data_IF_638771728725
#
_entry.id   IF_638771728725
#
_cell.length_a   1.000
_cell.length_b   1.000
_cell.length_c   1.000
_cell.angle_alpha   90.00
_cell.angle_beta   90.00
_cell.angle_gamma   90.00
#
_symmetry.space_group_name_H-M   'P 1'
#
loop_
_entity.id
_entity.type
_entity.pdbx_description
1 polymer ?
#
# COMPACT_ATOMS: atom_id res chain seq x y z
N UNK A 1 -24.27 -59.42 -46.71
CA UNK A 1 -23.42 -58.70 -45.26
C UNK A 1 -22.42 -57.71 -45.95
N UNK A 2 -22.36 -56.60 -45.88
CA UNK A 2 -21.09 -55.59 -45.68
C UNK A 2 -21.45 -54.29 -45.80
N UNK A 3 -22.06 -53.83 -44.51
CA UNK A 3 -22.62 -52.23 -44.19
C UNK A 3 -22.36 -51.67 -42.42
N UNK A 4 -22.58 -52.90 -41.83
CA UNK A 4 -22.00 -52.45 -40.26
C UNK A 4 -20.65 -52.12 -39.57
N UNK A 5 -19.95 -52.37 -40.43
CA UNK A 5 -18.00 -51.77 -40.70
C UNK A 5 -17.90 -50.50 -39.99
N UNK A 6 -18.35 -49.71 -41.47
CA UNK A 6 -17.99 -48.17 -41.52
C UNK A 6 -18.52 -47.14 -40.33
N UNK A 7 -19.45 -47.43 -39.14
CA UNK A 7 -20.05 -46.39 -38.66
C UNK A 7 -18.89 -47.01 -36.98
N UNK A 8 -18.56 -47.94 -36.34
CA UNK A 8 -17.85 -48.17 -35.14
C UNK A 8 -16.44 -47.52 -35.38
N UNK A 9 -15.79 -47.39 -36.58
CA UNK A 9 -14.26 -47.35 -36.90
C UNK A 9 -14.65 -45.37 -36.77
N UNK A 10 -15.48 -45.06 -37.44
CA UNK A 10 -15.83 -43.86 -37.54
C UNK A 10 -15.99 -43.54 -35.67
N UNK A 11 -16.70 -43.65 -35.37
CA UNK A 11 -17.05 -43.64 -33.99
C UNK A 11 -15.74 -43.61 -32.90
N UNK A 12 -14.77 -44.79 -32.54
CA UNK A 12 -13.73 -44.78 -32.36
C UNK A 12 -12.40 -43.43 -32.92
N UNK A 13 -12.77 -43.30 -33.96
CA UNK A 13 -11.74 -41.89 -34.39
C UNK A 13 -12.18 -40.64 -34.50
N UNK A 14 -13.59 -40.16 -34.23
CA UNK A 14 -14.14 -39.34 -33.36
C UNK A 14 -13.69 -39.17 -31.91
N UNK A 15 -13.83 -40.52 -31.02
CA UNK A 15 -13.28 -40.52 -29.67
C UNK A 15 -11.98 -39.92 -29.07
N UNK A 16 -11.26 -40.61 -30.78
CA UNK A 16 -9.56 -40.56 -30.31
C UNK A 16 -9.24 -38.93 -30.72
N UNK A 17 -9.99 -38.55 -31.67
CA UNK A 17 -9.68 -36.75 -31.48
C UNK A 17 -10.08 -36.00 -30.84
N UNK A 18 -11.37 -36.28 -30.17
CA UNK A 18 -11.45 -35.77 -28.93
C UNK A 18 -10.79 -36.06 -27.93
N UNK A 19 -10.20 -37.32 -27.92
CA UNK A 19 -9.07 -37.28 -26.24
C UNK A 19 -7.95 -36.74 -26.87
N UNK A 20 -7.55 -36.44 -27.85
CA UNK A 20 -6.22 -35.93 -28.02
C UNK A 20 -6.68 -34.32 -28.12
N UNK A 21 -8.19 -33.96 -28.45
CA UNK A 21 -8.02 -32.04 -28.29
C UNK A 21 -8.36 -32.40 -26.21
N UNK A 22 -8.98 -32.82 -26.21
CA UNK A 22 -8.74 -32.81 -23.90
C UNK A 22 -7.05 -32.16 -23.57
N UNK A 23 -6.52 -33.75 -23.75
CA UNK A 23 -5.30 -33.83 -23.59
C UNK A 23 -4.44 -32.24 -23.74
N UNK A 24 -4.72 -32.01 -25.57
CA UNK A 24 -3.63 -30.79 -25.54
C UNK A 24 -4.22 -29.44 -24.74
N UNK A 25 -5.59 -29.46 -24.33
CA UNK A 25 -6.18 -28.38 -23.94
C UNK A 25 -5.36 -28.20 -22.45
N UNK A 26 -5.87 -29.76 -21.26
CA UNK A 26 -5.23 -30.05 -20.39
C UNK A 26 -3.26 -29.51 -20.17
N UNK A 27 -2.73 -29.91 -21.16
CA UNK A 27 -1.27 -29.55 -21.21
C UNK A 27 -1.26 -27.80 -21.70
N UNK A 28 -2.45 -26.93 -22.45
CA UNK A 28 -1.95 -25.95 -22.60
C UNK A 28 -2.45 -25.43 -21.26
N UNK A 29 -3.46 -25.66 -20.56
CA UNK A 29 -3.73 -25.12 -19.20
C UNK A 29 -2.91 -25.39 -18.39
N UNK A 30 -2.04 -26.31 -17.80
CA UNK A 30 -0.71 -26.46 -17.26
C UNK A 30 0.38 -26.00 -17.74
N UNK A 31 0.48 -25.67 -19.29
CA UNK A 31 1.65 -24.42 -19.15
C UNK A 31 1.32 -23.13 -18.82
N UNK A 32 0.06 -22.77 -19.00
CA UNK A 32 -0.66 -21.09 -18.95
C UNK A 32 0.19 -21.26 -17.20
N UNK A 33 -1.08 -22.18 -16.56
CA UNK A 33 -0.41 -22.02 -15.05
C UNK A 33 1.12 -22.39 -14.64
N UNK A 34 1.87 -22.70 -15.34
CA UNK A 34 3.21 -22.93 -14.75
C UNK A 34 4.12 -21.20 -15.15
N UNK A 35 3.74 -20.66 -16.38
CA UNK A 35 4.01 -18.93 -16.68
C UNK A 35 3.26 -18.20 -15.57
N UNK A 36 3.31 -18.28 -14.35
CA UNK A 36 3.35 -17.30 -13.12
C UNK A 36 3.99 -16.53 -13.91
N UNK A 37 3.87 -15.11 -13.99
CA UNK A 37 4.46 -14.09 -14.45
C UNK A 37 4.68 -13.43 -13.28
N UNK A 38 6.40 -13.43 -13.25
CA UNK A 38 6.84 -12.73 -11.09
C UNK A 38 5.81 -11.29 -11.31
N UNK A 39 5.26 -11.87 -10.20
CA UNK A 39 4.81 -10.28 -9.92
C UNK A 39 6.15 -9.51 -9.59
N UNK A 40 6.17 -8.67 -10.58
CA UNK A 40 7.00 -7.68 -11.35
C UNK A 40 6.28 -6.62 -12.45
N UNK A 41 5.11 -5.98 -11.60
CA UNK A 41 4.95 -5.01 -12.00
C UNK A 41 5.63 -3.75 -11.15
N UNK A 42 6.95 -3.41 -11.51
CA UNK A 42 6.99 -2.26 -11.23
C UNK A 42 6.06 -0.88 -10.92
N UNK A 43 6.06 -0.06 -9.88
CA UNK A 43 5.61 1.36 -10.26
C UNK A 43 4.80 1.80 -11.89
N UNK A 44 4.41 2.12 -12.46
CA UNK A 44 4.32 3.03 -13.79
C UNK A 44 5.59 3.57 -13.94
N UNK A 45 6.35 3.67 -14.66
CA UNK A 45 7.50 4.86 -14.76
C UNK A 45 8.53 4.62 -13.81
N UNK A 46 8.69 3.94 -13.26
CA UNK A 46 10.02 3.22 -11.98
C UNK A 46 11.07 2.77 -12.75
N UNK A 47 12.33 2.81 -12.46
CA UNK A 47 13.49 1.98 -12.72
C UNK A 47 13.48 0.48 -12.27
N UNK A 48 14.80 -0.18 -12.79
CA UNK A 48 14.82 -1.46 -12.17
C UNK A 48 15.30 -0.91 -10.88
N UNK A 49 14.60 -1.79 -10.00
CA UNK A 49 15.57 -2.49 -8.69
C UNK A 49 16.70 -3.03 -8.65
N UNK A 50 17.49 -2.79 -7.69
CA UNK A 50 18.87 -3.39 -8.01
C UNK A 50 19.39 -3.98 -6.60
N UNK A 51 18.70 -4.06 -5.45
CA UNK A 51 18.53 -4.57 -3.88
C UNK A 51 19.32 -3.74 -3.08
N UNK A 52 18.76 -4.16 -1.39
CA UNK A 52 19.35 -3.53 -0.73
C UNK A 52 21.02 -3.32 -0.34
N UNK A 53 21.75 -4.66 -0.99
CA UNK A 53 23.18 -5.10 -0.92
C UNK A 53 23.79 -4.02 -1.51
N UNK A 54 23.46 -3.03 -2.48
CA UNK A 54 24.01 -1.99 -3.80
C UNK A 54 23.98 -0.94 -2.74
N UNK A 55 23.16 -1.07 -1.28
CA UNK A 55 23.69 0.53 -0.61
C UNK A 55 24.48 0.42 0.34
N UNK A 56 24.56 -1.53 0.86
CA UNK A 56 24.98 -1.64 2.19
C UNK A 56 26.42 -1.37 2.10
N UNK A 57 27.50 -1.01 1.58
CA UNK A 57 28.57 -0.35 1.54
C UNK A 57 28.91 0.60 2.90
N UNK A 58 30.40 0.08 3.26
CA UNK A 58 30.78 0.95 4.14
C UNK A 58 31.37 2.16 4.25
N UNK A 59 31.47 2.36 2.76
CA UNK A 59 31.41 3.81 1.87
C UNK A 59 30.39 4.47 1.31
N UNK A 60 28.95 3.78 1.69
CA UNK A 60 27.80 3.96 1.20
C UNK A 60 26.72 4.51 2.55
N UNK A 61 26.30 3.67 2.69
CA UNK A 61 25.00 3.63 4.23
C UNK A 61 25.41 2.06 5.09
N UNK A 62 26.34 1.53 5.00
CA UNK A 62 26.77 0.58 5.95
C UNK A 62 27.62 0.85 6.78
N UNK A 63 28.04 2.20 7.28
CA UNK A 63 29.04 2.50 8.29
C UNK A 63 28.59 1.64 10.19
N UNK A 64 29.09 1.56 10.87
CA UNK A 64 29.00 1.22 12.06
C UNK A 64 28.79 2.37 12.87
N UNK A 65 29.15 3.63 12.82
CA UNK A 65 28.83 4.84 13.33
C UNK A 65 28.04 5.85 12.53
N UNK A 66 27.57 6.87 13.10
CA UNK A 66 26.69 7.64 12.28
C UNK A 66 27.38 9.08 12.12
N UNK A 67 28.64 8.89 11.35
CA UNK A 67 29.85 9.96 11.35
C UNK A 67 30.01 10.38 9.62
N UNK A 68 28.93 9.48 8.53
CA UNK A 68 29.39 10.21 7.68
C UNK A 68 29.23 11.50 7.15
N UNK A 69 30.25 11.90 6.16
CA UNK A 69 30.23 13.28 5.87
C UNK A 69 29.15 14.45 6.08
N UNK A 70 28.20 14.38 4.99
CA UNK A 70 27.10 15.21 4.45
C UNK A 70 25.73 14.24 4.95
N UNK A 71 25.83 13.00 5.02
CA UNK A 71 24.56 11.84 5.36
C UNK A 71 25.32 11.22 6.42
N UNK A 72 24.41 10.59 7.36
CA UNK A 72 24.95 9.83 8.76
C UNK A 72 25.87 8.07 7.77
N UNK A 73 25.10 7.90 6.90
CA UNK A 73 25.55 6.31 6.34
C UNK A 73 25.75 5.76 7.05
N UNK A 74 24.73 5.47 7.73
CA UNK A 74 24.54 4.34 8.84
C UNK A 74 23.32 3.32 8.55
N UNK A 75 22.40 4.05 7.62
CA UNK A 75 21.08 3.48 7.57
C UNK A 75 21.00 2.42 7.14
N UNK A 76 21.43 1.57 6.85
CA UNK A 76 21.30 0.27 6.80
C UNK A 76 21.03 -0.42 8.30
N UNK A 77 22.20 -0.29 8.86
CA UNK A 77 21.89 -0.71 10.33
C UNK A 77 20.23 0.35 11.47
N UNK A 78 20.36 0.96 11.16
CA UNK A 78 19.09 1.46 11.42
C UNK A 78 17.59 0.99 10.64
N UNK A 79 17.87 0.61 9.66
CA UNK A 79 16.69 -0.33 8.76
C UNK A 79 16.23 -1.84 8.95
N UNK A 80 17.83 -2.46 9.42
CA UNK A 80 17.61 -3.79 9.85
C UNK A 80 17.86 -4.21 11.40
N UNK A 81 17.71 -3.16 12.05
CA UNK A 81 17.11 -3.35 13.74
C UNK A 81 16.04 -3.95 13.94
N UNK A 82 15.59 -4.95 14.27
CA UNK A 82 14.28 -5.70 13.82
C UNK A 82 13.22 -5.42 15.25
N UNK A 83 14.17 -4.88 16.05
CA UNK A 83 13.26 -4.44 17.06
C UNK A 83 12.69 -3.11 17.89
N UNK A 84 13.06 -2.22 16.61
CA UNK A 84 13.02 -0.68 16.69
C UNK A 84 11.77 -0.44 15.56
N UNK A 85 11.22 0.52 15.69
CA UNK A 85 10.09 1.38 14.48
C UNK A 85 11.05 1.35 13.16
N UNK A 86 12.40 1.68 12.96
CA UNK A 86 12.70 2.05 11.68
C UNK A 86 13.27 0.57 10.88
N UNK A 87 13.51 0.11 11.97
CA UNK A 87 13.63 -1.65 11.09
C UNK A 87 11.89 -2.63 11.08
N UNK A 88 10.60 -1.66 10.94
CA UNK A 88 9.56 -2.46 10.72
C UNK A 88 9.40 -2.94 9.06
N UNK A 89 10.10 -2.02 8.30
CA UNK A 89 10.07 -2.57 6.85
C UNK A 89 11.11 -3.57 6.17
N UNK A 90 12.26 -3.68 7.49
CA UNK A 90 12.69 -4.56 6.61
C UNK A 90 12.29 -6.49 7.53
N UNK A 91 11.64 -5.97 8.92
CA UNK A 91 11.01 -7.65 8.49
C UNK A 91 9.67 -7.91 8.04
N UNK A 92 9.43 -6.69 7.25
CA UNK A 92 7.98 -6.98 6.95
C UNK A 92 7.09 -8.10 6.16
N UNK A 93 8.42 -8.91 5.48
CA UNK A 93 8.03 -9.94 4.87
C UNK A 93 7.76 -11.13 6.00
N UNK A 94 8.91 -10.96 6.99
CA UNK A 94 9.24 -12.03 7.87
C UNK A 94 7.83 -12.17 8.75
N UNK A 95 6.85 -11.11 8.75
CA UNK A 95 5.58 -11.27 9.79
C UNK A 95 4.88 -12.19 8.87
N UNK A 96 4.80 -12.35 7.51
CA UNK A 96 4.44 -12.84 7.05
C UNK A 96 3.88 -14.63 7.25
N UNK A 97 4.98 -15.09 7.90
CA UNK A 97 5.36 -16.75 8.69
C UNK A 97 5.01 -16.43 10.57
N UNK A 98 4.68 -15.33 10.53
CA UNK A 98 4.33 -15.48 12.08
C UNK A 98 2.69 -16.16 12.60
N UNK A 99 2.62 -16.36 13.38
CA UNK A 99 1.07 -16.79 13.55
C UNK A 99 -0.27 -16.65 13.57
N UNK A 100 0.22 -15.16 13.40
CA UNK A 100 -1.23 -14.31 12.70
C UNK A 100 -0.94 -13.93 11.24
N UNK A 101 0.29 -14.26 10.47
CA UNK A 101 -0.28 -14.44 9.15
C UNK A 101 -0.37 -15.72 8.28
N UNK A 102 0.15 -16.36 9.43
CA UNK A 102 -0.54 -18.39 9.10
C UNK A 102 -1.96 -17.99 9.04
N UNK A 103 -2.58 -17.73 9.80
CA UNK A 103 -4.09 -17.72 10.30
C UNK A 103 -4.76 -16.95 9.47
N UNK A 104 -4.70 -16.04 8.88
CA UNK A 104 -4.82 -14.92 7.71
C UNK A 104 -5.21 -15.98 6.32
N UNK A 105 -3.46 -16.32 6.28
CA UNK A 105 -3.51 -17.49 4.89
C UNK A 105 -4.54 -18.37 5.14
N UNK A 106 -4.65 -19.59 6.48
CA UNK A 106 -5.76 -20.65 6.42
C UNK A 106 -6.91 -19.68 6.43
N UNK A 107 -7.17 -19.00 6.55
CA UNK A 107 -8.77 -18.15 6.59
C UNK A 107 -8.96 -17.99 5.11
N UNK A 108 -8.02 -16.91 4.55
CA UNK A 108 -8.28 -17.11 2.56
C UNK A 108 -7.77 -18.39 1.93
N UNK A 109 -6.94 -19.29 2.69
CA UNK A 109 -6.95 -20.14 1.43
C UNK A 109 -5.48 -20.30 0.27
N UNK A 110 -4.95 -19.06 0.92
CA UNK A 110 -4.01 -18.52 0.05
C UNK A 110 -2.06 -19.19 1.16
N UNK A 111 -1.36 -19.00 0.52
CA UNK A 111 0.27 -18.36 1.30
C UNK A 111 0.36 -17.53 1.53
N UNK A 112 0.43 -16.60 2.22
CA UNK A 112 0.73 -15.11 2.75
C UNK A 112 2.13 -14.81 1.67
N UNK A 113 2.90 -16.16 1.89
CA UNK A 113 4.44 -15.09 1.96
C UNK A 113 4.43 -15.69 0.06
N UNK A 114 3.29 -15.92 -0.72
CA UNK A 114 3.72 -16.34 -2.07
C UNK A 114 2.60 -15.57 -2.81
N UNK A 115 1.21 -15.02 -2.19
CA UNK A 115 0.50 -14.42 -2.41
C UNK A 115 1.03 -12.91 -2.99
N UNK A 116 0.20 -12.32 -4.28
CA UNK A 116 0.15 -10.81 -4.60
C UNK A 116 -0.30 -10.19 -3.29
N UNK A 117 -1.31 -10.29 -2.93
CA UNK A 117 -2.05 -9.51 -2.28
C UNK A 117 -1.55 -9.15 -1.04
N UNK A 118 -0.89 -9.88 -0.50
CA UNK A 118 0.31 -10.03 0.77
C UNK A 118 1.86 -8.98 1.01
N UNK A 119 2.18 -9.52 -0.82
CA UNK A 119 3.83 -9.37 -0.84
C UNK A 119 3.72 -7.86 -1.72
N UNK A 120 2.86 -7.49 -2.22
CA UNK A 120 2.73 -5.47 -2.33
C UNK A 120 2.98 -5.06 -1.33
N UNK A 121 2.77 -5.24 -0.13
CA UNK A 121 3.01 -4.02 1.31
C UNK A 121 4.18 -5.08 1.71
N UNK A 122 3.98 -6.17 1.50
CA UNK A 122 5.45 -6.89 2.58
C UNK A 122 6.45 -7.09 2.05
N UNK A 123 6.93 -6.82 0.67
CA UNK A 123 8.17 -6.71 0.12
C UNK A 123 8.01 -6.26 -0.89
N UNK A 124 9.72 -5.44 -0.99
CA UNK A 124 9.62 -4.31 -2.09
C UNK A 124 9.26 -4.57 -3.71
N UNK A 125 8.73 -3.78 -4.22
CA UNK A 125 7.99 -3.99 -5.65
C UNK A 125 9.18 -4.48 -6.74
N UNK A 126 9.17 -5.57 -7.29
CA UNK A 126 10.37 -5.44 -7.87
C UNK A 126 12.04 -5.70 -7.64
N UNK A 127 11.75 -6.45 -5.96
CA UNK A 127 12.66 -6.58 -5.13
C UNK A 127 13.86 -7.94 -5.92
N UNK A 128 14.81 -8.09 -6.23
CA UNK A 128 15.72 -9.20 -6.54
C UNK A 128 15.66 -10.23 -4.93
N UNK A 129 15.59 -9.90 -3.69
CA UNK A 129 15.47 -10.71 -2.31
C UNK A 129 13.94 -10.29 -1.44
N UNK A 130 12.82 -10.86 -1.94
CA UNK A 130 12.01 -10.76 -1.30
C UNK A 130 11.88 -10.82 0.47
N UNK A 131 12.74 -11.77 0.92
CA UNK A 131 13.33 -11.79 2.24
C UNK A 131 14.15 -10.29 2.62
N UNK A 132 14.36 -9.42 1.77
CA UNK A 132 14.95 -8.16 2.43
C UNK A 132 13.61 -7.47 3.24
N UNK A 133 12.15 -7.57 2.89
CA UNK A 133 10.71 -6.75 3.64
C UNK A 133 10.93 -5.73 2.15
N UNK A 134 10.16 -4.98 3.51
CA UNK A 134 10.13 -3.59 2.40
C UNK A 134 11.90 -2.66 2.57
N UNK A 135 12.68 -2.85 0.92
CA UNK A 135 13.53 -1.96 1.05
C UNK A 135 13.48 -1.07 1.05
N UNK A 136 14.99 -0.55 0.69
CA UNK A 136 15.57 1.43 0.63
C UNK A 136 14.64 1.81 -1.08
N UNK A 137 14.69 1.22 -1.91
CA UNK A 137 14.03 1.53 -3.38
C UNK A 137 12.58 1.49 -3.33
N UNK A 138 11.97 0.32 -2.29
CA UNK A 138 10.02 0.82 -2.24
C UNK A 138 9.75 2.21 -2.01
N UNK A 139 10.90 2.88 -0.98
CA UNK A 139 10.54 4.30 -1.09
C UNK A 139 11.71 5.67 -2.14
N UNK A 140 12.82 5.08 -1.97
CA UNK A 140 13.63 5.90 -2.60
C UNK A 140 13.30 5.67 -4.85
N UNK A 141 12.84 4.86 -4.43
CA UNK A 141 12.79 4.22 -6.56
C UNK A 141 14.03 3.65 -6.90
N UNK A 142 13.67 2.84 -7.79
CA UNK A 142 14.79 1.92 -8.75
C UNK A 142 15.85 2.26 -8.14
N UNK A 143 17.04 2.17 -7.99
CA UNK A 143 17.92 3.00 -8.10
C UNK A 143 18.94 2.74 -9.41
N UNK A 144 18.41 2.06 -10.21
CA UNK A 144 19.90 1.55 -11.72
C UNK A 144 19.76 3.06 -12.28
N UNK A 145 18.78 3.79 -12.44
CA UNK A 145 18.95 4.93 -12.99
C UNK A 145 19.29 5.70 -12.12
N UNK A 146 19.78 5.87 -11.26
CA UNK A 146 20.47 7.30 -10.39
C UNK A 146 21.38 6.43 -9.51
N UNK A 147 21.60 5.60 -9.76
CA UNK A 147 22.95 4.87 -8.43
C UNK A 147 23.94 5.38 -8.77
N UNK A 148 24.54 4.86 -10.10
CA UNK A 148 25.89 5.72 -10.82
C UNK A 148 25.79 7.34 -10.50
N UNK A 149 25.25 7.78 -10.57
CA UNK A 149 25.03 9.32 -10.24
C UNK A 149 25.42 10.05 -9.05
N UNK A 150 24.14 9.19 -8.00
CA UNK A 150 24.12 9.18 -6.54
C UNK A 150 26.29 9.34 -5.94
N UNK A 151 26.89 8.53 -6.35
CA UNK A 151 28.31 8.57 -5.49
C UNK A 151 29.04 9.06 -6.46
N UNK A 152 28.70 9.54 -7.33
CA UNK A 152 29.61 10.01 -8.46
C UNK A 152 30.03 11.70 -7.84
N UNK A 153 31.63 12.21 -8.38
CA UNK A 153 32.32 13.05 -7.68
C UNK A 153 30.83 14.25 -8.62
N UNK A 154 30.42 15.59 -7.64
CA UNK A 154 29.79 16.21 -8.45
C UNK A 154 28.41 15.91 -8.50
N UNK A 155 28.32 14.62 -8.07
CA UNK A 155 26.43 14.41 -7.96
C UNK A 155 25.58 15.45 -7.21
N UNK A 156 24.36 14.97 -7.98
CA UNK A 156 23.39 16.25 -7.11
C UNK A 156 22.04 16.22 -6.86
N UNK A 157 21.23 16.14 -6.15
CA UNK A 157 19.83 15.03 -5.88
C UNK A 157 18.86 15.46 -7.11
N UNK A 158 18.63 17.03 -7.47
CA UNK A 158 18.29 17.61 -8.68
C UNK A 158 18.58 16.03 -9.73
N UNK A 159 19.80 16.04 -10.19
CA UNK A 159 20.23 15.08 -10.86
C UNK A 159 19.74 13.44 -10.75
N UNK A 160 19.83 13.43 -9.86
CA UNK A 160 19.08 11.92 -9.14
C UNK A 160 17.82 11.34 -9.13
N UNK A 161 17.06 12.90 -8.95
CA UNK A 161 15.60 13.11 -8.87
C UNK A 161 15.45 12.81 -10.81
N UNK A 162 16.03 13.85 -11.68
CA UNK A 162 15.95 13.37 -12.91
C UNK A 162 16.08 12.23 -13.83
N UNK A 163 16.58 11.80 -12.79
CA UNK A 163 17.28 9.99 -13.22
C UNK A 163 16.21 8.89 -12.57
N UNK A 164 14.88 9.35 -11.57
CA UNK A 164 14.30 8.23 -11.01
C UNK A 164 13.81 8.21 -9.75
N UNK A 165 14.77 9.17 -9.06
CA UNK A 165 15.25 8.84 -7.47
C UNK A 165 14.03 9.67 -7.20
N UNK A 166 12.98 9.49 -6.20
CA UNK A 166 11.86 9.35 -5.93
C UNK A 166 12.15 10.61 -4.97
N UNK A 167 11.73 11.84 -4.81
CA UNK A 167 12.02 13.17 -3.90
C UNK A 167 10.88 13.46 -2.66
N UNK A 168 11.87 12.31 -1.88
CA UNK A 168 10.75 12.53 -0.50
C UNK A 168 11.15 13.06 0.70
N UNK A 169 12.33 13.90 0.31
CA UNK A 169 11.71 15.49 0.61
C UNK A 169 10.60 16.64 0.47
N UNK A 170 9.75 15.97 -0.25
CA UNK A 170 8.67 16.51 -0.98
C UNK A 170 7.67 15.86 -0.08
N UNK A 171 6.68 16.95 1.17
CA UNK A 171 5.95 16.17 1.71
C UNK A 171 4.62 15.07 1.07
N UNK A 172 4.43 15.98 -0.22
CA UNK A 172 3.34 15.34 -0.86
C UNK A 172 3.57 14.25 -1.36
N UNK A 173 4.95 13.97 -2.02
CA UNK A 173 5.53 13.39 -2.86
C UNK A 173 5.61 11.42 -1.72
N UNK A 174 6.31 12.00 -0.46
CA UNK A 174 6.65 11.05 0.55
C UNK A 174 5.16 10.76 1.35
N UNK A 175 3.98 11.66 1.41
CA UNK A 175 2.67 10.77 1.22
C UNK A 175 2.51 10.08 0.83
N UNK A 176 2.28 10.19 -0.64
CA UNK A 176 2.00 9.06 -1.65
C UNK A 176 2.69 7.87 -2.03
N UNK A 177 3.50 7.41 -1.49
CA UNK A 177 4.55 6.65 -1.02
C UNK A 177 4.50 5.70 -0.31
N UNK A 178 4.14 6.64 1.51
CA UNK A 178 3.64 5.94 2.10
C UNK A 178 2.13 4.93 2.19
N UNK A 179 1.45 6.06 1.58
CA UNK A 179 0.14 5.48 1.04
C UNK A 179 -0.33 4.90 0.53
N UNK A 180 0.88 4.39 -0.55
CA UNK A 180 0.61 2.91 -1.44
C UNK A 180 0.27 1.67 -0.35
N UNK A 181 0.85 1.88 0.47
CA UNK A 181 0.83 0.42 1.13
C UNK A 181 0.06 0.73 2.58
N UNK A 182 0.37 1.96 2.76
CA UNK A 182 -0.35 2.27 4.46
C UNK A 182 -1.90 3.01 4.26
N UNK A 183 -2.32 2.61 3.05
CA UNK A 183 -3.78 2.92 3.12
C UNK A 183 -4.06 1.81 1.71
N UNK A 184 -3.64 2.33 0.32
CA UNK A 184 -3.71 1.06 -0.42
C UNK A 184 -3.05 2.12 -2.02
N UNK A 185 -3.08 1.16 -2.69
CA UNK A 185 -3.07 1.61 -4.30
C UNK A 185 -4.08 0.99 -5.35
N UNK A 186 -3.86 1.37 -5.99
CA UNK A 186 -4.61 0.58 -7.55
C UNK A 186 -3.64 -0.42 -8.07
N UNK A 187 -2.37 -0.27 -7.62
CA UNK A 187 -1.28 -1.05 -8.72
C UNK A 187 -0.96 -1.70 -7.47
N UNK A 188 0.05 -2.75 -7.67
CA UNK A 188 0.86 -3.73 -6.83
C UNK A 188 0.45 -4.63 -6.15
N UNK A 189 -1.00 -4.44 -6.32
CA UNK A 189 -1.66 -5.52 -4.85
C UNK A 189 -1.55 -4.99 -3.55
N UNK A 190 -1.51 -4.14 -3.56
CA UNK A 190 -1.36 -3.24 -1.88
C UNK A 190 -2.63 -2.89 -1.54
N UNK A 191 -3.95 -3.11 -2.02
CA UNK A 191 -4.85 -2.91 -1.60
C UNK A 191 -5.68 -3.73 -0.42
N UNK A 192 -5.30 -3.44 0.72
CA UNK A 192 -6.35 -4.34 1.38
C UNK A 192 -7.38 -4.01 1.83
N UNK A 193 -8.35 -4.68 0.91
CA UNK A 193 -9.84 -4.72 1.63
C UNK A 193 -10.98 -5.03 2.68
N UNK A 194 -11.76 -5.24 2.69
CA UNK A 194 -12.37 -6.32 4.30
C UNK A 194 -12.35 -7.25 4.03
N UNK A 195 -12.03 -8.05 2.95
CA UNK A 195 -11.59 -9.65 3.44
C UNK A 195 -10.63 -9.84 3.80
N UNK A 196 -9.46 -8.92 3.83
CA UNK A 196 -8.38 -9.27 4.07
C UNK A 196 -8.03 -9.07 5.51
N UNK A 197 -8.82 -7.67 6.01
CA UNK A 197 -9.22 -7.18 7.62
C UNK A 197 -9.90 -8.52 8.42
N UNK A 198 -11.05 -9.20 7.70
CA UNK A 198 -11.75 -9.87 8.28
C UNK A 198 -10.98 -11.19 8.51
N UNK A 199 -10.25 -11.87 7.64
CA UNK A 199 -9.52 -12.68 7.70
C UNK A 199 -7.93 -12.20 9.39
N UNK A 200 -8.24 -11.50 9.57
CA UNK A 200 -7.46 -11.00 10.86
C UNK A 200 -6.32 -10.37 10.34
N UNK A 201 -5.74 -9.69 9.59
CA UNK A 201 -5.33 -8.20 8.88
C UNK A 201 -5.88 -6.92 9.81
N UNK A 202 -4.59 -6.52 10.85
CA UNK A 202 -4.72 -5.14 11.11
C UNK A 202 -5.15 -4.39 10.16
N UNK A 203 -6.33 -3.34 11.33
CA UNK A 203 -6.68 -2.24 10.41
C UNK A 203 -4.90 -0.91 10.03
N UNK A 204 -5.20 -0.48 9.10
CA UNK A 204 -4.53 -0.15 8.32
C UNK A 204 -4.65 1.57 8.95
N UNK A 205 -3.52 2.20 9.93
CA UNK A 205 -3.74 3.47 10.25
C UNK A 205 -2.46 4.50 10.14
N UNK A 206 -3.01 5.52 9.43
CA UNK A 206 -1.46 5.98 9.21
C UNK A 206 -1.56 7.60 8.91
N UNK A 207 -0.27 8.27 9.47
CA UNK A 207 -0.21 9.59 10.08
C UNK A 207 0.99 10.32 9.88
N UNK A 208 1.46 11.16 8.49
CA UNK A 208 2.73 11.26 7.64
C UNK A 208 3.40 12.12 8.69
N UNK A 209 3.07 12.94 9.27
CA UNK A 209 4.52 13.59 10.87
C UNK A 209 4.90 11.80 11.49
N UNK A 210 3.93 11.35 12.14
CA UNK A 210 4.55 10.59 12.90
C UNK A 210 5.33 9.56 12.36
N UNK A 211 4.54 8.62 11.17
CA UNK A 211 5.13 7.61 10.12
C UNK A 211 6.81 8.28 9.72
N UNK A 212 6.85 9.44 9.37
CA UNK A 212 8.16 10.13 9.14
C UNK A 212 9.56 10.35 10.27
N UNK A 213 8.74 10.50 11.59
CA UNK A 213 9.58 10.60 12.64
C UNK A 213 9.84 9.10 12.96
N UNK A 214 8.82 8.48 12.61
CA UNK A 214 9.53 7.10 13.25
C UNK A 214 9.82 5.90 12.11
N UNK A 215 9.86 6.69 10.67
CA UNK A 215 11.00 5.95 10.07
C UNK A 215 12.60 6.64 9.88
N UNK A 216 12.52 7.79 11.02
CA UNK A 216 13.59 8.58 10.74
C UNK A 216 15.08 7.80 11.07
N UNK A 217 15.98 7.90 9.77
CA UNK A 217 17.24 7.60 9.79
C UNK A 217 18.25 9.14 9.19
N UNK A 218 18.01 10.16 9.20
CA UNK A 218 18.51 11.28 8.77
C UNK A 218 18.75 12.39 9.96
N UNK A 219 20.03 13.33 9.73
CA UNK A 219 19.40 14.41 11.32
C UNK A 219 19.17 15.34 10.78
N UNK A 220 18.04 16.27 11.57
CA UNK A 220 18.11 17.76 10.64
C UNK A 220 18.81 18.68 11.44
N UNK A 221 20.30 18.48 10.98
CA UNK A 221 21.02 19.58 11.40
C UNK A 221 20.93 20.69 10.69
N UNK A 222 22.02 21.85 10.33
CA UNK A 222 22.52 22.68 9.78
C UNK A 222 22.62 22.76 8.55
N UNK A 223 23.38 21.48 8.21
CA UNK A 223 23.34 21.02 7.00
C UNK A 223 22.48 21.01 6.04
N UNK A 224 21.31 19.81 6.72
CA UNK A 224 20.35 19.38 6.83
C UNK A 224 19.41 20.68 6.26
N UNK A 225 19.10 21.56 6.86
CA UNK A 225 18.27 22.96 7.23
C UNK A 225 18.38 23.67 5.94
N UNK A 226 20.36 24.05 4.98
CA UNK A 226 21.08 24.50 4.87
C UNK A 226 20.42 24.17 3.25
N UNK A 227 20.18 22.96 3.16
CA UNK A 227 19.98 21.98 2.07
C UNK A 227 18.53 21.93 1.75
N UNK A 228 17.90 21.36 2.96
CA UNK A 228 16.22 21.00 2.42
C UNK A 228 15.35 22.17 3.17
N UNK A 229 16.20 22.77 4.23
CA UNK A 229 15.47 23.94 4.96
C UNK A 229 14.69 23.14 5.98
N UNK A 230 14.33 23.66 6.82
CA UNK A 230 13.67 23.01 8.65
C UNK A 230 12.51 22.20 8.35
N UNK A 231 12.09 21.23 9.01
CA UNK A 231 10.91 20.26 8.74
C UNK A 231 9.63 21.39 9.57
N UNK A 232 8.82 21.17 8.97
CA UNK A 232 7.00 21.72 9.91
C UNK A 232 6.39 21.13 10.14
N UNK A 233 6.35 20.37 11.21
CA UNK A 233 5.57 19.31 11.60
C UNK A 233 3.92 19.27 11.32
N UNK A 234 3.77 20.50 11.48
CA UNK A 234 2.45 20.84 11.57
C UNK A 234 1.81 21.40 10.10
N UNK A 235 3.34 21.54 8.93
CA UNK A 235 2.70 21.47 7.37
C UNK A 235 2.48 19.67 6.98
N UNK A 236 3.77 18.82 7.30
CA UNK A 236 4.01 18.15 7.26
C UNK A 236 2.37 17.07 7.30
N UNK A 237 2.30 17.18 8.91
CA UNK A 237 0.66 16.34 9.33
C UNK A 237 -0.63 16.77 7.84
N UNK A 238 -0.51 18.01 8.01
CA UNK A 238 -1.78 18.82 7.07
C UNK A 238 -1.70 18.35 5.98
N UNK A 239 -0.64 18.51 4.91
CA UNK A 239 -0.07 17.44 3.84
C UNK A 239 -0.84 16.43 4.03
N UNK A 240 -0.25 15.46 5.09
CA UNK A 240 -0.57 14.04 5.43
C UNK A 240 -2.21 13.93 5.11
N UNK A 241 -2.54 14.67 6.08
CA UNK A 241 -4.12 14.37 6.27
C UNK A 241 -4.73 14.58 4.69
N UNK A 242 -4.74 15.83 4.06
CA UNK A 242 -4.92 15.84 2.49
C UNK A 242 -4.85 14.98 1.44
N UNK A 243 -3.45 13.89 1.57
CA UNK A 243 -3.07 13.28 0.66
C UNK A 243 -4.11 11.86 1.12
N UNK A 244 -4.26 11.63 2.01
CA UNK A 244 -5.04 10.43 2.62
C UNK A 244 -6.10 10.38 2.31
N UNK A 245 -6.85 12.01 2.42
CA UNK A 245 -8.59 11.76 1.85
C UNK A 245 -8.44 12.10 0.34
N UNK A 246 -7.41 12.48 -0.61
CA UNK A 246 -7.71 12.47 -1.65
C UNK A 246 -7.47 10.99 -2.23
N UNK A 247 -6.48 9.80 -1.48
CA UNK A 247 -6.34 8.28 -1.60
C UNK A 247 -7.59 7.96 -1.33
N UNK A 248 -8.40 8.18 -0.17
CA UNK A 248 -8.98 7.83 0.09
C UNK A 248 -10.58 7.48 -1.19
N UNK A 249 -10.64 8.86 -1.32
CA UNK A 249 -11.79 9.22 -2.42
C UNK A 249 -11.32 8.73 -3.93
N UNK A 250 -10.26 8.71 -4.11
CA UNK A 250 -10.22 8.19 -5.21
C UNK A 250 -9.91 7.00 -6.03
N UNK A 251 -9.78 6.03 -4.48
CA UNK A 251 -9.99 4.52 -4.18
C UNK A 251 -11.31 3.96 -4.40
N UNK A 252 -12.26 5.03 -3.71
CA UNK A 252 -13.63 4.74 -3.35
C UNK A 252 -13.93 4.92 -4.55
N UNK A 253 -13.68 5.87 -5.79
CA UNK A 253 -14.53 6.35 -6.97
C UNK A 253 -13.92 5.50 -7.82
N UNK A 254 -13.29 4.55 -7.32
CA UNK A 254 -12.58 3.96 -8.66
C UNK A 254 -13.85 1.87 -8.48
N UNK A 255 -14.41 1.87 -9.72
CA UNK A 255 -15.16 0.86 -9.93
C UNK A 255 -14.56 -0.43 -9.42
N UNK A 256 -13.18 -0.96 -9.69
CA UNK A 256 -12.59 -2.39 -8.99
C UNK A 256 -12.83 -2.16 -7.60
N UNK A 257 -12.57 -1.15 -7.06
CA UNK A 257 -11.88 -1.16 -5.45
C UNK A 257 -13.06 -0.60 -4.76
N UNK A 258 -13.21 0.21 -5.23
CA UNK A 258 -14.88 0.99 -4.51
C UNK A 258 -15.98 -0.14 -4.43
N UNK A 259 -15.84 -0.77 -5.10
CA UNK A 259 -16.96 -2.24 -4.62
C UNK A 259 -16.15 -3.41 -4.61
N UNK A 260 -17.51 -4.49 -3.49
CA UNK A 260 -16.99 -5.75 -3.41
C UNK A 260 -18.64 -6.60 -3.75
N UNK A 261 -18.80 -6.97 -5.15
CA UNK A 261 -20.15 -7.51 -5.68
C UNK A 261 -21.52 -6.39 -6.07
N UNK A 262 -22.21 -6.46 -5.10
CA UNK A 262 -23.18 -5.85 -4.83
C UNK A 262 -23.12 -4.41 -3.77
N UNK A 263 -22.02 -4.71 -2.95
CA UNK A 263 -22.17 -3.53 -2.02
C UNK A 263 -20.93 -3.16 -2.41
N UNK A 264 -20.65 -1.96 -1.66
CA UNK A 264 -19.89 -0.82 -1.41
C UNK A 264 -18.40 -1.34 -0.87
N UNK A 265 -16.95 -1.58 -0.98
CA UNK A 265 -16.03 -2.21 -0.72
C UNK A 265 -16.21 -1.57 1.18
N UNK A 266 -16.50 -2.43 1.86
CA UNK A 266 -16.56 -1.80 3.32
C UNK A 266 -15.12 -1.28 3.95
N UNK A 267 -13.91 -1.33 3.74
CA UNK A 267 -12.76 -1.07 4.22
C UNK A 267 -13.20 0.89 3.91
N UNK A 268 -13.83 1.17 3.19
CA UNK A 268 -13.79 2.60 3.19
C UNK A 268 -14.74 3.20 4.38
N UNK A 269 -14.98 2.48 4.98
CA UNK A 269 -16.35 2.66 6.38
C UNK A 269 -15.72 2.74 7.24
N UNK A 270 -16.17 3.28 8.39
CA UNK A 270 -16.09 3.69 9.55
C UNK A 270 -16.38 2.04 10.59
N UNK A 271 -15.50 1.12 10.47
CA UNK A 271 -15.60 -0.03 11.14
C UNK A 271 -16.00 -0.01 12.40
N UNK A 272 -15.88 0.93 13.58
CA UNK A 272 -17.02 0.98 14.45
C UNK A 272 -18.53 1.38 14.53
N UNK A 273 -19.06 1.78 13.46
CA UNK A 273 -20.24 1.12 13.13
C UNK A 273 -21.23 0.07 13.12
N UNK A 274 -20.32 -0.56 12.82
CA UNK A 274 -20.47 -2.36 12.87
C UNK A 274 -20.07 -2.61 13.70
N UNK A 275 -18.73 -2.77 13.96
CA UNK A 275 -17.88 -4.02 14.91
C UNK A 275 -17.97 -3.06 16.58
N UNK A 276 -19.23 -3.36 16.56
CA UNK A 276 -19.42 -3.13 18.48
C UNK A 276 -20.64 -3.51 18.53
N UNK A 277 -20.92 -3.63 20.10
CA UNK A 277 -21.32 -4.67 20.73
C UNK A 277 -22.77 -4.29 19.90
N UNK A 278 -23.68 -5.57 20.13
CA UNK A 278 -25.20 -4.90 19.62
C UNK A 278 -25.50 -5.14 21.24
N UNK A 279 -26.94 -4.80 21.59
CA UNK A 279 -27.20 -4.98 22.71
C UNK A 279 -29.24 -4.51 22.73
N UNK A 280 -29.97 -6.06 22.74
CA UNK A 280 -31.08 -5.75 23.21
C UNK A 280 -31.83 -5.58 24.09
N UNK A 281 -31.51 -4.47 24.34
CA UNK A 281 -32.52 -4.09 26.21
C UNK A 281 -33.71 -2.80 25.77
N UNK A 282 -34.44 -3.19 26.74
CA UNK A 282 -35.66 -1.57 26.98
C UNK A 282 -34.93 -0.37 27.23
N UNK A 283 -34.05 -0.55 27.65
CA UNK A 283 -33.36 0.66 28.00
C UNK A 283 -31.31 1.22 26.99
N UNK A 284 -32.30 1.21 25.98
CA UNK A 284 -31.21 1.48 23.94
C UNK A 284 -30.42 2.56 24.64
N UNK A 285 -28.85 2.56 24.37
CA UNK A 285 -28.44 3.12 24.83
C UNK A 285 -27.11 3.48 23.46
N UNK A 286 -27.47 4.38 23.06
CA UNK A 286 -26.66 4.74 21.49
C UNK A 286 -25.37 4.89 21.73
N UNK A 287 -23.97 3.95 21.28
CA UNK A 287 -22.86 3.63 21.66
C UNK A 287 -22.48 4.36 20.12
N UNK A 288 -23.14 4.69 19.12
CA UNK A 288 -22.14 5.46 18.26
C UNK A 288 -22.24 7.06 18.69
N UNK A 289 -21.07 7.39 18.42
CA UNK A 289 -20.43 9.12 19.10
C UNK A 289 -21.18 9.95 17.62
N UNK A 290 -21.67 11.06 18.16
CA UNK A 290 -22.31 12.25 17.44
C UNK A 290 -21.20 12.55 16.49
N UNK A 291 -21.37 12.91 15.04
CA UNK A 291 -20.11 13.99 14.91
C UNK A 291 -21.02 14.70 13.74
N UNK A 292 -21.34 16.04 14.14
CA UNK A 292 -21.90 16.89 13.89
C UNK A 292 -21.02 17.40 12.61
N UNK A 293 -20.19 16.73 11.66
CA UNK A 293 -19.52 17.24 10.07
C UNK A 293 -20.47 16.27 9.36
N UNK A 294 -21.10 15.34 10.33
CA UNK A 294 -21.57 14.08 9.45
C UNK A 294 -23.05 13.96 9.06
N UNK A 295 -24.27 14.89 8.59
CA UNK A 295 -25.53 14.73 8.65
C UNK A 295 -25.82 13.65 8.26
N UNK A 296 -25.97 12.42 9.00
CA UNK A 296 -26.41 10.99 8.25
C UNK A 296 -27.42 10.88 9.30
N UNK A 297 -28.48 9.67 8.14
CA UNK A 297 -29.89 9.94 9.63
C UNK A 297 -29.40 7.95 9.95
N UNK A 298 -29.74 8.31 11.27
CA UNK A 298 -30.15 6.59 11.61
C UNK A 298 -29.94 5.41 10.84
N UNK A 299 -29.25 4.62 11.21
CA UNK A 299 -28.87 3.05 9.64
C UNK A 299 -28.13 3.65 8.86
N UNK A 300 -27.40 4.52 8.31
CA UNK A 300 -26.71 5.06 7.22
C UNK A 300 -25.63 4.40 7.81
N UNK A 301 -24.48 3.47 6.70
CA UNK A 301 -22.86 3.31 6.81
C UNK A 301 -22.59 4.26 6.53
N UNK A 302 -22.03 4.73 7.76
CA UNK A 302 -21.07 6.58 7.09
C UNK A 302 -19.46 6.08 7.10
N UNK A 303 -18.87 6.66 6.15
CA UNK A 303 -17.67 6.87 5.32
C UNK A 303 -16.75 7.11 6.41
N UNK A 304 -15.65 6.61 6.57
CA UNK A 304 -14.54 6.74 7.33
C UNK A 304 -13.98 8.16 7.13
N UNK A 305 -14.09 9.39 7.91
CA UNK A 305 -13.94 10.51 7.79
C UNK A 305 -13.31 11.65 8.64
N UNK A 306 -12.15 10.28 8.96
CA UNK A 306 -11.04 11.17 10.37
C UNK A 306 -10.33 11.98 9.36
N UNK A 307 -9.77 11.79 8.37
CA UNK A 307 -9.05 12.50 7.82
C UNK A 307 -9.68 13.92 7.04
N UNK A 308 -10.94 13.96 7.03
CA UNK A 308 -11.86 14.84 6.17
C UNK A 308 -11.86 15.99 7.76
N UNK A 309 -12.19 15.74 9.11
CA UNK A 309 -12.30 16.33 10.12
C UNK A 309 -11.15 16.75 10.06
N UNK A 310 -9.73 16.53 10.19
CA UNK A 310 -8.76 16.78 10.79
C UNK A 310 -8.24 17.97 9.67
N UNK A 311 -8.58 17.42 8.32
CA UNK A 311 -8.25 18.34 7.45
C UNK A 311 -8.93 19.83 7.45
N UNK A 312 -10.68 19.54 7.81
CA UNK A 312 -11.24 20.75 8.34
C UNK A 312 -10.63 21.67 9.31
N UNK A 313 -9.97 21.06 10.43
CA UNK A 313 -9.55 21.41 11.19
C UNK A 313 -7.99 22.26 10.45
N UNK A 314 -6.95 22.02 10.26
CA UNK A 314 -6.36 22.28 9.34
C UNK A 314 -6.62 23.26 8.51
N UNK A 315 -7.57 23.49 7.75
CA UNK A 315 -8.20 24.28 6.54
C UNK A 315 -8.57 25.41 7.66
N UNK A 316 -9.64 25.52 8.05
CA UNK A 316 -9.80 27.09 9.36
C UNK A 316 -8.79 27.69 9.64
N UNK A 317 -7.22 26.81 9.78
CA UNK A 317 -6.22 27.88 10.30
C UNK A 317 -5.82 28.05 8.84
N UNK A 318 -5.52 27.61 8.04
CA UNK A 318 -4.34 27.64 6.95
C UNK A 318 -5.18 28.36 5.67
N UNK A 319 -6.24 28.03 5.74
CA UNK A 319 -7.16 28.83 4.32
C UNK A 319 -8.26 28.73 4.68
N UNK A 320 -8.97 29.66 5.55
CA UNK A 320 -10.52 29.78 6.05
C UNK A 320 -10.95 29.76 4.70
N UNK A 321 -11.12 30.32 3.94
CA UNK A 321 -12.30 30.59 2.24
C UNK A 321 -12.21 29.41 1.89
N UNK A 322 -11.11 28.68 1.84
CA UNK A 322 -11.33 26.96 1.53
C UNK A 322 -11.88 26.13 2.14
N UNK A 323 -12.11 26.33 3.76
CA UNK A 323 -12.21 25.46 4.30
C UNK A 323 -13.77 25.83 4.63
N UNK A 324 -14.64 26.87 4.09
CA UNK A 324 -15.70 26.68 3.76
C UNK A 324 -16.83 25.58 3.22
N UNK A 325 -16.18 25.92 2.24
CA UNK A 325 -16.15 24.93 0.75
C UNK A 325 -15.98 23.37 1.17
N UNK A 326 -14.86 23.24 1.48
CA UNK A 326 -14.17 21.77 1.83
C UNK A 326 -15.74 21.03 2.71
N UNK A 327 -16.22 21.97 4.04
CA UNK A 327 -17.10 21.23 5.16
C UNK A 327 -18.21 21.19 4.53
N UNK A 328 -18.78 22.59 3.17
CA UNK A 328 -20.00 22.21 2.41
C UNK A 328 -20.03 20.81 1.82
N UNK A 329 -18.98 21.17 1.09
CA UNK A 329 -18.83 19.46 0.31
C UNK A 329 -18.67 18.06 1.20
N UNK A 330 -17.85 17.98 2.23
CA UNK A 330 -18.27 17.12 2.99
C UNK A 330 -18.99 16.50 3.23
N UNK A 331 -20.10 17.80 3.67
CA UNK A 331 -21.28 17.47 4.36
C UNK A 331 -22.31 16.79 3.11
N UNK A 332 -22.02 17.34 1.85
CA UNK A 332 -22.97 17.11 1.01
C UNK A 332 -22.55 15.49 0.39
N UNK A 333 -21.61 15.25 0.62
CA UNK A 333 -20.47 13.30 0.40
C UNK A 333 -21.09 12.65 1.57
N UNK A 334 -21.59 13.09 2.44
CA UNK A 334 -22.04 12.10 3.34
C UNK A 334 -23.80 12.21 3.32
N UNK A 335 -24.05 13.05 2.91
CA UNK A 335 -26.01 13.05 2.46
C UNK A 335 -25.80 11.86 1.55
N UNK A 336 -24.58 12.12 0.17
CA UNK A 336 -25.18 11.19 -0.97
C UNK A 336 -24.95 10.06 -0.75
N UNK A 337 -24.10 9.30 -0.02
CA UNK A 337 -23.71 8.19 0.71
C UNK A 337 -24.86 7.74 1.71
N UNK A 338 -25.21 8.47 2.33
CA UNK A 338 -26.35 8.28 3.42
C UNK A 338 -28.02 7.67 2.43
N UNK A 339 -28.23 8.37 1.12
CA UNK A 339 -29.55 8.34 0.73
C UNK A 339 -29.20 7.85 -0.51
N UNK A 340 -27.65 7.49 -0.80
CA UNK A 340 -28.10 6.22 -1.67
C UNK A 340 -28.61 4.78 -1.49
#
# INVERSE_FOLDING_TARGET
MRTWGISVARQRFLAFCAGVVCVALAAAALAIGLTGAPLRAALPGDHAHVGVASCSGTTCHGRQEPDGKIVRQDEILRWQEPSSPTGAHSRAFAVLSDTRGRQIGARLGINPSASGECLGCHAEPGAKRVSDGVGCEACHGGASGWLASHYAVGGTHAANVARGMVPLDRPAVRASVCLDCHFGSADGGQFVNHRIMAAGHPRIAFELDLFSALQQHHNEDADYAARKGRTNSVRVWAVGQAMALDRALSLFANPSLGTNGAFPEFYFFDCHSCHRRIQDSDSFTATALANPGRGTPPGAVPFNDENMIMLSAAARVAAPGLAARFDADSRAFHRAIGES
#
